data_IF_586462799231
#
_entry.id   IF_586462799231
#
_cell.length_a   1.000
_cell.length_b   1.000
_cell.length_c   1.000
_cell.angle_alpha   90.00
_cell.angle_beta   90.00
_cell.angle_gamma   90.00
#
_symmetry.space_group_name_H-M   'P 1'
#
loop_
_entity.id
_entity.type
_entity.pdbx_description
1 polymer ?
#
# COMPACT_ATOMS: atom_id res chain seq x y z
N UNK A 1 -5.72 -45.53 -37.10
CA UNK A 1 -5.72 -43.70 -37.03
C UNK A 1 -5.81 -43.47 -35.26
N UNK A 2 -4.76 -43.40 -35.17
CA UNK A 2 -5.34 -42.50 -33.43
C UNK A 2 -4.87 -41.37 -33.76
N UNK A 3 -5.17 -40.30 -32.79
CA UNK A 3 -5.24 -40.23 -31.19
C UNK A 3 -6.30 -39.80 -30.51
N UNK A 4 -7.09 -39.67 -29.48
CA UNK A 4 -6.68 -39.95 -27.92
C UNK A 4 -5.69 -38.36 -27.46
N UNK A 5 -6.69 -37.70 -26.83
CA UNK A 5 -6.24 -35.95 -26.19
C UNK A 5 -6.59 -35.70 -25.15
N UNK A 6 -5.88 -36.35 -24.26
CA UNK A 6 -5.54 -35.39 -22.77
C UNK A 6 -5.58 -34.09 -22.76
N UNK A 7 -6.93 -33.73 -22.34
CA UNK A 7 -6.99 -31.72 -22.05
C UNK A 7 -5.79 -32.29 -20.72
N UNK A 8 -4.49 -31.12 -20.90
CA UNK A 8 -3.80 -31.03 -20.14
C UNK A 8 -3.83 -29.82 -19.73
N UNK A 9 -4.20 -29.15 -18.55
CA UNK A 9 -4.36 -27.86 -18.51
C UNK A 9 -2.87 -26.82 -19.01
N UNK A 10 -3.08 -26.03 -19.13
CA UNK A 10 -2.24 -25.08 -19.56
C UNK A 10 -1.46 -24.10 -18.15
N UNK A 11 -0.05 -24.96 -18.21
CA UNK A 11 0.41 -24.29 -17.35
C UNK A 11 1.02 -22.63 -17.65
N UNK A 12 0.95 -21.74 -17.54
CA UNK A 12 1.62 -20.66 -18.20
C UNK A 12 2.69 -20.54 -17.84
N UNK A 13 4.17 -20.60 -19.56
CA UNK A 13 5.37 -20.62 -18.74
C UNK A 13 5.75 -19.06 -18.92
N UNK A 14 6.62 -18.48 -17.97
CA UNK A 14 7.58 -16.93 -18.92
C UNK A 14 8.29 -17.35 -19.66
N UNK A 15 9.36 -16.62 -20.74
CA UNK A 15 9.70 -16.49 -21.57
C UNK A 15 11.55 -16.78 -21.62
N UNK A 16 11.52 -17.59 -20.44
CA UNK A 16 12.74 -18.66 -19.97
C UNK A 16 12.23 -20.03 -19.35
N UNK A 17 11.71 -20.98 -19.43
CA UNK A 17 10.58 -21.85 -19.37
C UNK A 17 10.55 -22.69 -17.77
N UNK A 18 10.96 -21.37 -17.34
CA UNK A 18 10.96 -21.64 -15.40
C UNK A 18 9.55 -21.81 -14.94
N UNK A 19 8.58 -23.12 -14.44
CA UNK A 19 7.21 -22.79 -13.74
C UNK A 19 7.02 -21.54 -12.69
N UNK A 20 6.28 -20.98 -13.03
CA UNK A 20 6.12 -19.23 -12.36
C UNK A 20 5.32 -20.23 -11.29
N UNK A 21 6.31 -19.94 -9.65
CA UNK A 21 5.29 -20.02 -8.53
C UNK A 21 4.14 -19.55 -8.54
N UNK A 22 2.89 -19.92 -7.71
CA UNK A 22 1.87 -18.93 -7.80
C UNK A 22 2.45 -17.58 -7.06
N UNK A 23 1.57 -16.74 -7.04
CA UNK A 23 1.93 -15.66 -6.17
C UNK A 23 1.19 -15.38 -5.51
N UNK A 24 1.64 -14.95 -4.06
CA UNK A 24 0.78 -15.65 -2.99
C UNK A 24 0.06 -14.13 -3.07
N UNK A 25 -1.25 -14.05 -3.79
CA UNK A 25 -1.63 -13.25 -3.56
C UNK A 25 -2.40 -12.77 -2.38
N UNK A 26 -2.33 -11.67 -2.00
CA UNK A 26 -2.99 -10.98 -0.82
C UNK A 26 -4.42 -10.89 -0.64
N UNK A 27 -5.32 -12.14 -0.15
CA UNK A 27 -6.58 -12.07 -0.28
C UNK A 27 -7.47 -10.46 -0.47
N UNK A 28 -7.90 -10.43 -2.27
CA UNK A 28 -8.94 -9.45 -1.92
C UNK A 28 -10.33 -9.50 -0.76
N UNK A 29 -10.58 -8.14 -0.32
CA UNK A 29 -11.66 -8.24 0.84
C UNK A 29 -12.69 -8.67 0.87
N UNK A 30 -13.02 -9.10 -0.21
CA UNK A 30 -14.18 -9.99 -0.55
C UNK A 30 -14.03 -11.58 0.13
N UNK A 31 -12.78 -12.06 -0.65
CA UNK A 31 -12.22 -13.18 -0.03
C UNK A 31 -11.80 -13.20 1.42
N UNK A 32 -11.06 -11.96 2.09
CA UNK A 32 -11.20 -12.17 3.71
C UNK A 32 -12.10 -12.31 4.21
N UNK A 33 -13.44 -11.64 3.97
CA UNK A 33 -14.73 -11.66 4.73
C UNK A 33 -15.27 -13.31 4.78
N UNK A 34 -14.90 -13.67 3.14
CA UNK A 34 -15.65 -14.91 3.24
C UNK A 34 -14.83 -15.91 4.28
N UNK A 35 -13.13 -15.64 4.13
CA UNK A 35 -12.16 -16.90 5.15
C UNK A 35 -12.98 -16.26 6.54
N UNK A 36 -12.86 -15.15 6.79
CA UNK A 36 -13.37 -14.62 8.75
C UNK A 36 -15.25 -15.49 8.73
N UNK A 37 -15.47 -15.48 7.68
CA UNK A 37 -17.37 -16.28 8.11
C UNK A 37 -16.97 -17.85 8.52
N UNK A 38 -15.75 -18.28 7.34
CA UNK A 38 -15.34 -19.72 7.34
C UNK A 38 -14.91 -20.17 8.78
N UNK A 39 -14.33 -19.20 9.28
CA UNK A 39 -13.72 -19.24 10.39
C UNK A 39 -14.28 -18.91 11.98
N UNK A 40 -15.44 -18.33 11.66
CA UNK A 40 -16.44 -17.91 12.78
C UNK A 40 -17.34 -19.09 12.69
N UNK A 41 -17.52 -19.96 11.50
CA UNK A 41 -18.61 -21.21 11.29
C UNK A 41 -17.79 -22.23 12.14
N UNK A 42 -16.36 -22.42 11.52
CA UNK A 42 -15.31 -23.06 12.20
C UNK A 42 -14.95 -23.10 13.40
N UNK A 43 -14.79 -24.10 14.63
CA UNK A 43 -14.60 -23.97 16.19
C UNK A 43 -13.02 -24.84 16.35
N UNK A 44 -12.61 -25.29 15.22
CA UNK A 44 -11.39 -25.97 15.17
C UNK A 44 -10.16 -25.39 15.44
N UNK A 45 -8.79 -26.28 16.15
CA UNK A 45 -7.62 -25.58 16.83
C UNK A 45 -6.87 -24.45 15.68
N UNK A 46 -7.14 -24.60 14.36
CA UNK A 46 -6.15 -23.79 13.25
C UNK A 46 -7.86 -22.26 13.31
N UNK A 47 -8.84 -22.52 13.45
CA UNK A 47 -9.32 -21.22 13.64
C UNK A 47 -9.67 -20.47 14.58
N UNK A 48 -8.74 -21.06 15.74
CA UNK A 48 -8.71 -20.22 17.35
C UNK A 48 -7.23 -19.90 16.82
N UNK A 49 -6.40 -20.28 16.35
CA UNK A 49 -5.05 -19.53 16.18
C UNK A 49 -5.41 -18.46 15.51
N UNK A 50 -6.07 -18.36 14.49
CA UNK A 50 -5.77 -17.32 13.31
C UNK A 50 -6.95 -16.17 13.76
N UNK A 51 -7.89 -16.34 14.18
CA UNK A 51 -9.15 -15.63 15.06
C UNK A 51 -8.27 -14.31 15.01
N UNK A 52 -7.58 -14.43 16.31
CA UNK A 52 -6.89 -12.97 16.80
C UNK A 52 -5.83 -11.76 16.11
N UNK A 53 -5.48 -12.48 14.64
CA UNK A 53 -4.78 -12.09 13.68
C UNK A 53 -5.13 -11.47 12.95
N UNK A 54 -7.28 -12.00 12.78
CA UNK A 54 -8.21 -11.02 11.68
C UNK A 54 -8.74 -10.27 12.59
N UNK A 55 -9.15 -10.76 14.07
CA UNK A 55 -9.85 -9.63 14.59
C UNK A 55 -9.21 -8.38 14.95
N UNK A 56 -8.02 -8.54 14.56
CA UNK A 56 -6.97 -6.71 14.87
C UNK A 56 -6.98 -6.13 13.41
N UNK A 57 -7.03 -7.12 12.51
CA UNK A 57 -7.44 -6.94 11.29
C UNK A 57 -8.39 -6.01 10.90
N UNK A 58 -9.83 -6.41 11.38
CA UNK A 58 -11.40 -5.88 11.13
C UNK A 58 -11.24 -4.71 11.64
N UNK A 59 -10.76 -4.16 12.83
CA UNK A 59 -10.39 -3.24 13.61
C UNK A 59 -10.25 -2.00 13.41
N UNK A 60 -9.10 -2.25 12.35
CA UNK A 60 -8.05 -2.21 11.78
C UNK A 60 -8.34 -1.20 10.31
N UNK A 61 -9.35 -1.87 10.19
CA UNK A 61 -10.39 -1.88 8.65
C UNK A 61 -11.63 -1.09 8.50
N UNK A 62 -12.24 -1.33 9.72
CA UNK A 62 -13.20 -0.15 10.12
C UNK A 62 -13.02 1.01 10.40
N UNK A 63 -11.94 1.58 11.03
CA UNK A 63 -11.16 2.74 11.17
C UNK A 63 -11.43 3.21 9.55
N UNK A 64 -10.29 2.50 8.66
CA UNK A 64 -10.44 3.12 7.67
C UNK A 64 -11.40 3.57 6.64
N UNK A 65 -12.37 2.99 6.43
CA UNK A 65 -13.40 2.66 6.09
C UNK A 65 -14.19 4.26 6.35
N UNK A 66 -14.37 4.93 7.58
CA UNK A 66 -14.42 6.37 7.94
C UNK A 66 -13.75 6.72 8.02
N UNK A 67 -12.34 6.84 7.26
CA UNK A 67 -11.64 8.00 6.51
C UNK A 67 -11.26 8.15 5.42
N UNK A 68 -11.64 10.01 5.30
CA UNK A 68 -12.69 10.46 3.90
C UNK A 68 -11.67 10.14 2.93
N UNK A 69 -10.22 9.96 2.47
CA UNK A 69 -10.05 9.75 1.33
C UNK A 69 -9.95 8.49 0.47
N UNK A 70 -10.40 7.45 1.91
CA UNK A 70 -10.79 6.11 1.09
C UNK A 70 -11.82 5.60 0.60
N UNK A 71 -12.52 6.67 1.54
CA UNK A 71 -14.02 6.31 1.18
C UNK A 71 -14.47 7.35 0.11
N UNK A 72 -14.07 8.09 -0.38
CA UNK A 72 -13.64 9.34 -1.77
C UNK A 72 -13.27 8.40 -3.18
N UNK A 73 -12.25 7.52 -2.59
CA UNK A 73 -11.48 6.84 -3.74
C UNK A 73 -12.76 5.70 -3.72
N UNK A 74 -13.35 5.07 -3.08
CA UNK A 74 -14.24 4.15 -3.30
C UNK A 74 -15.28 4.01 -3.97
N UNK A 75 -15.81 5.19 -3.46
CA UNK A 75 -17.20 6.14 -4.70
C UNK A 75 -16.91 6.36 -5.88
N UNK A 76 -15.66 6.46 -6.19
CA UNK A 76 -15.21 6.76 -7.76
C UNK A 76 -14.77 5.20 -7.89
N UNK A 77 -14.25 4.61 -7.89
CA UNK A 77 -13.79 3.12 -8.44
C UNK A 77 -15.14 2.04 -8.65
N UNK A 78 -16.00 2.29 -7.49
CA UNK A 78 -17.37 1.45 -8.07
C UNK A 78 -18.15 2.05 -9.00
N UNK A 79 -17.87 3.33 -9.56
CA UNK A 79 -18.57 4.05 -10.99
C UNK A 79 -18.16 3.98 -12.06
N UNK A 80 -16.60 3.53 -11.84
CA UNK A 80 -16.21 3.68 -13.27
C UNK A 80 -15.74 1.96 -13.74
N UNK A 81 -16.29 1.81 -14.89
CA UNK A 81 -15.87 1.04 -15.94
C UNK A 81 -14.60 0.88 -16.43
N UNK A 82 -13.48 0.41 -16.09
CA UNK A 82 -12.09 -0.23 -16.88
C UNK A 82 -10.77 0.44 -16.76
N UNK A 83 -10.13 0.27 -17.45
CA UNK A 83 -8.85 0.58 -16.40
C UNK A 83 -8.57 2.27 -16.25
N UNK A 84 -8.71 2.86 -15.17
CA UNK A 84 -8.42 4.19 -14.77
C UNK A 84 -7.27 4.65 -14.57
N UNK A 85 -6.38 5.92 -14.93
CA UNK A 85 -5.06 6.43 -13.92
C UNK A 85 -5.53 7.34 -12.98
N UNK A 86 -5.35 6.91 -11.98
CA UNK A 86 -5.93 8.00 -10.41
C UNK A 86 -4.59 8.57 -10.32
N UNK A 87 -4.91 9.99 -9.39
CA UNK A 87 -3.52 10.76 -8.94
C UNK A 87 -3.94 11.01 -7.85
N UNK A 88 -3.72 10.94 -7.16
CA UNK A 88 -4.26 11.10 -5.40
C UNK A 88 -3.20 12.16 -5.09
N UNK A 89 -3.45 13.12 -4.12
CA UNK A 89 -2.37 14.29 -3.81
C UNK A 89 -2.63 14.28 -2.37
N UNK A 90 -1.73 14.24 -1.28
CA UNK A 90 -1.95 13.75 0.03
C UNK A 90 -0.17 14.26 0.86
N UNK A 91 -0.53 14.04 2.17
CA UNK A 91 0.61 13.81 2.98
C UNK A 91 0.99 12.48 3.84
N UNK A 92 1.99 12.21 4.48
CA UNK A 92 2.36 11.24 5.17
C UNK A 92 1.66 11.10 6.49
N UNK A 93 1.05 12.13 6.70
CA UNK A 93 -0.21 11.98 8.15
C UNK A 93 -0.39 10.52 8.01
N UNK A 94 -0.91 10.03 7.49
CA UNK A 94 -2.17 8.89 7.40
C UNK A 94 -1.64 7.73 6.70
N UNK A 95 0.14 6.88 6.66
CA UNK A 95 0.28 5.95 6.01
C UNK A 95 -0.38 4.48 6.05
N UNK A 96 -1.27 4.28 6.71
CA UNK A 96 -1.68 3.30 6.47
C UNK A 96 -3.05 3.52 5.77
N UNK A 97 -4.07 4.64 6.27
CA UNK A 97 -5.17 4.72 4.89
C UNK A 97 -4.63 4.37 3.65
N UNK A 98 -3.52 5.32 3.82
CA UNK A 98 -2.89 5.78 2.07
C UNK A 98 -2.81 4.41 1.23
N UNK A 99 -2.27 3.72 2.12
CA UNK A 99 -1.80 2.68 1.15
C UNK A 99 -3.06 1.69 1.25
N UNK A 100 -3.89 1.68 1.91
CA UNK A 100 -5.09 0.46 1.84
C UNK A 100 -6.08 1.75 0.58
N UNK A 101 -6.31 2.68 0.44
CA UNK A 101 -6.54 3.73 -0.54
C UNK A 101 -5.82 3.22 -1.99
N UNK A 102 -4.47 3.14 -1.78
CA UNK A 102 -3.55 2.65 -3.37
C UNK A 102 -4.31 1.66 -3.53
N UNK A 103 -4.17 0.39 -2.81
CA UNK A 103 -4.38 -1.04 -2.75
C UNK A 103 -6.19 -0.92 -3.65
N UNK A 104 -6.69 0.48 -3.45
CA UNK A 104 -8.16 0.15 -4.08
C UNK A 104 -7.95 0.59 -5.67
N UNK A 105 -7.78 1.98 -5.52
CA UNK A 105 -7.51 2.85 -6.48
C UNK A 105 -6.99 1.62 -7.72
N UNK A 106 -5.63 0.83 -7.50
CA UNK A 106 -5.33 0.20 -8.21
C UNK A 106 -5.93 -1.01 -9.04
N UNK A 107 -7.10 -1.31 -8.39
CA UNK A 107 -7.97 -2.78 -8.87
C UNK A 107 -8.11 -2.07 -10.55
N UNK A 108 -8.90 -3.27 -11.03
CA UNK A 108 -8.67 -3.86 -12.87
C UNK A 108 -8.03 -2.90 -13.54
N UNK A 109 -6.94 -3.10 -13.19
CA UNK A 109 -5.74 -2.98 -14.05
C UNK A 109 -4.99 -1.49 -14.49
N UNK A 110 -5.79 -0.78 -13.17
CA UNK A 110 -5.85 0.94 -13.05
C UNK A 110 -4.76 1.46 -12.63
N UNK A 111 -3.57 2.48 -12.94
CA UNK A 111 -2.60 2.68 -12.38
C UNK A 111 -3.02 4.12 -11.71
N UNK A 112 -1.77 4.26 -10.51
CA UNK A 112 -1.90 5.37 -9.77
C UNK A 112 -0.77 5.98 -9.82
N UNK A 113 -0.76 7.38 -9.80
CA UNK A 113 0.51 8.51 -8.80
C UNK A 113 -0.07 8.65 -7.70
N UNK A 114 0.69 8.78 -6.65
CA UNK A 114 0.91 9.66 -5.93
C UNK A 114 1.78 10.58 -5.86
N UNK A 115 1.10 11.46 -5.39
CA UNK A 115 2.08 13.21 -4.92
C UNK A 115 1.74 13.17 -3.56
N UNK A 116 2.71 13.35 -2.58
CA UNK A 116 3.04 13.18 -1.22
C UNK A 116 4.09 13.99 -0.95
N UNK A 117 3.43 14.76 -0.16
CA UNK A 117 3.96 16.41 0.51
C UNK A 117 4.30 15.46 1.72
N UNK A 118 5.52 15.67 2.53
CA UNK A 118 6.23 15.48 3.44
C UNK A 118 5.82 16.23 4.27
N UNK A 119 4.78 15.77 5.29
CA UNK A 119 4.06 17.13 6.55
C UNK A 119 5.21 17.10 7.12
N UNK A 120 6.13 16.90 7.80
CA UNK A 120 7.47 17.45 8.37
C UNK A 120 7.87 18.77 8.04
N UNK A 121 8.18 19.18 6.39
CA UNK A 121 8.89 20.12 5.60
C UNK A 121 7.38 21.42 5.33
N UNK A 122 5.83 21.16 5.99
CA UNK A 122 4.94 22.03 5.96
C UNK A 122 4.49 22.54 7.26
N UNK A 123 4.62 21.66 8.37
CA UNK A 123 3.89 22.06 9.93
C UNK A 123 4.09 22.94 10.25
N UNK A 124 4.16 23.82 10.97
CA UNK A 124 4.67 25.38 12.05
C UNK A 124 5.12 24.69 12.93
N UNK A 125 6.44 25.11 12.93
CA UNK A 125 7.77 24.79 13.82
C UNK A 125 8.08 23.33 13.52
N UNK A 126 7.55 22.38 12.68
CA UNK A 126 8.34 21.35 11.75
C UNK A 126 9.74 21.37 11.67
N UNK A 127 10.67 22.78 11.69
CA UNK A 127 12.06 22.67 11.75
C UNK A 127 12.40 23.88 12.11
N UNK A 128 11.57 23.67 14.14
CA UNK A 128 12.57 24.30 15.33
C UNK A 128 13.45 23.06 16.16
N UNK A 129 13.29 21.96 15.63
CA UNK A 129 14.03 20.57 16.27
C UNK A 129 14.42 19.89 14.84
N UNK A 130 15.79 20.08 14.43
CA UNK A 130 16.27 19.67 12.78
C UNK A 130 16.34 18.33 12.54
N UNK A 131 16.98 17.98 13.91
CA UNK A 131 16.98 16.55 13.92
C UNK A 131 16.01 15.48 14.21
N UNK A 132 14.82 15.57 15.21
CA UNK A 132 13.29 15.46 14.62
C UNK A 132 13.01 15.40 13.34
N UNK A 133 13.32 16.39 13.09
CA UNK A 133 12.92 16.88 11.14
C UNK A 133 13.50 15.76 10.53
N UNK A 134 14.64 15.07 10.69
CA UNK A 134 15.50 14.53 9.35
C UNK A 134 14.97 13.39 9.92
N UNK A 135 15.09 12.97 11.23
CA UNK A 135 14.12 11.49 11.66
C UNK A 135 12.64 11.55 10.54
N UNK A 136 11.79 11.77 10.64
CA UNK A 136 10.65 12.25 10.53
C UNK A 136 10.56 11.96 9.17
N UNK A 137 11.35 13.13 8.18
CA UNK A 137 12.14 13.05 6.80
C UNK A 137 12.13 11.81 6.31
N UNK A 138 12.80 11.23 7.01
CA UNK A 138 13.57 9.69 6.66
C UNK A 138 12.29 8.63 6.94
N UNK A 139 11.34 8.57 7.67
CA UNK A 139 10.29 8.08 7.62
C UNK A 139 9.38 8.23 6.37
N UNK A 140 9.44 9.35 6.26
CA UNK A 140 8.31 9.48 4.82
C UNK A 140 9.34 9.04 3.47
N UNK A 141 10.45 9.16 3.46
CA UNK A 141 11.05 8.42 2.31
C UNK A 141 10.98 7.25 2.19
N UNK A 142 10.97 6.08 3.35
CA UNK A 142 10.88 4.46 3.74
C UNK A 142 9.31 4.55 2.86
N UNK A 143 8.12 5.26 3.81
CA UNK A 143 7.28 5.54 3.30
C UNK A 143 6.84 5.70 1.90
N UNK A 144 7.45 6.37 1.33
CA UNK A 144 7.20 6.78 -0.21
C UNK A 144 7.63 5.35 -0.78
N UNK A 145 8.94 5.18 -0.58
CA UNK A 145 9.49 4.02 -1.43
C UNK A 145 8.66 2.92 -1.32
N UNK A 146 8.67 2.51 -0.17
CA UNK A 146 7.68 0.95 -0.08
C UNK A 146 6.24 1.46 -0.90
N UNK A 147 5.51 2.41 -1.02
CA UNK A 147 4.60 2.83 -1.89
C UNK A 147 5.17 2.11 -3.32
N UNK A 148 5.94 2.84 -3.64
CA UNK A 148 6.54 2.76 -4.81
C UNK A 148 6.75 1.62 -5.81
N UNK A 149 6.89 0.92 -4.66
CA UNK A 149 7.18 -0.90 -4.78
C UNK A 149 6.06 -1.73 -4.99
N UNK A 150 4.95 -1.04 -5.06
CA UNK A 150 3.77 -1.95 -5.25
C UNK A 150 3.67 -1.93 -6.78
N UNK A 151 2.94 -2.51 -7.58
CA UNK A 151 2.54 -2.68 -9.22
C UNK A 151 1.73 -1.84 -9.42
N UNK A 152 1.87 -0.73 -10.67
CA UNK A 152 1.10 0.03 -11.11
C UNK A 152 1.05 1.41 -10.58
N UNK A 153 2.01 1.82 -9.26
CA UNK A 153 1.56 2.77 -8.16
C UNK A 153 3.37 3.32 -8.65
N UNK A 154 3.03 5.18 -8.83
CA UNK A 154 4.62 5.81 -9.02
C UNK A 154 4.36 6.69 -7.71
N UNK A 155 4.79 6.76 -6.85
CA UNK A 155 5.28 7.93 -6.05
C UNK A 155 6.04 8.99 -6.16
N UNK A 156 5.82 9.80 -5.93
CA UNK A 156 6.44 11.57 -6.03
C UNK A 156 6.31 12.43 -4.91
N UNK A 157 7.35 12.55 -4.63
CA UNK A 157 7.83 13.63 -3.60
C UNK A 157 7.39 14.76 -3.96
N UNK A 158 6.50 16.25 -3.17
CA UNK A 158 6.55 17.32 -3.39
C UNK A 158 6.41 18.31 -2.56
N UNK A 159 7.54 19.40 -2.36
CA UNK A 159 7.98 19.69 -1.13
C UNK A 159 8.89 20.86 -1.76
N UNK A 160 8.89 21.99 -0.21
CA UNK A 160 9.63 23.28 -0.87
C UNK A 160 11.05 22.53 -0.62
N UNK A 161 11.92 23.16 -1.95
CA UNK A 161 13.38 22.74 -1.41
C UNK A 161 14.03 23.50 -0.75
N UNK A 162 14.02 24.65 -0.32
CA UNK A 162 14.68 25.33 0.73
C UNK A 162 14.40 24.42 1.96
N UNK A 163 13.28 24.10 2.67
CA UNK A 163 13.05 23.46 3.42
C UNK A 163 13.92 22.42 3.48
N UNK A 164 13.80 21.24 2.79
CA UNK A 164 14.43 19.93 2.25
C UNK A 164 15.91 20.19 2.62
N UNK A 165 16.20 21.08 2.01
CA UNK A 165 17.74 21.74 1.89
C UNK A 165 18.46 21.74 3.29
N UNK A 166 17.53 22.23 4.48
CA UNK A 166 17.81 22.73 6.08
C UNK A 166 17.86 21.57 6.56
N UNK A 167 16.85 20.43 6.58
CA UNK A 167 16.66 19.55 6.98
C UNK A 167 17.90 18.43 6.55
N UNK A 168 18.25 18.31 4.99
CA UNK A 168 19.54 17.25 4.80
C UNK A 168 20.60 17.76 5.14
N UNK A 169 21.15 19.13 5.61
CA UNK A 169 22.42 19.46 6.02
C UNK A 169 22.32 19.70 7.73
N UNK A 170 21.06 19.30 8.43
CA UNK A 170 21.49 18.77 9.60
C UNK A 170 21.98 17.37 10.04
N UNK A 171 20.92 16.82 9.48
CA UNK A 171 21.72 15.42 9.32
C UNK A 171 22.95 15.01 8.92
N UNK A 172 23.50 15.74 8.03
CA UNK A 172 25.13 15.37 7.31
C UNK A 172 26.16 15.93 9.32
N UNK A 173 25.25 16.55 9.85
CA UNK A 173 26.15 17.42 10.77
C UNK A 173 26.29 16.26 12.09
N UNK A 174 25.16 15.33 11.90
CA UNK A 174 25.01 14.34 12.97
C UNK A 174 25.86 13.12 12.35
N UNK A 175 26.14 12.68 11.12
CA UNK A 175 27.03 11.30 10.89
C UNK A 175 28.74 11.78 10.72
N UNK A 176 29.18 13.24 10.96
CA UNK A 176 30.28 13.27 11.15
C UNK A 176 30.99 13.69 12.53
N UNK A 177 29.77 13.45 13.88
CA UNK A 177 30.19 13.66 15.23
C UNK A 177 29.41 11.78 15.40
N UNK A 178 29.60 10.75 15.06
CA UNK A 178 29.49 9.77 15.09
C UNK A 178 30.89 8.50 14.53
#
# INVERSE_FOLDING_TARGET
PSPDETTTSPTARNATGRPVAPRRDRPAPAAVRRSLADLEGADDPFARTLRPFYTDRQVYRERIAETPLYGAVQRTVTNTKGSTWTVICTDDSRPAELRETVSLARRDGSTVTVLLAPAVLYEPGGLADLERAYDRYLAFEEFRRDLGMIDDVTALEVGPADRLSAVLEAGRSRGERA
#
